data_IF_428239324100
#
_entry.id   IF_428239324100
#
_cell.length_a   1.000
_cell.length_b   1.000
_cell.length_c   1.000
_cell.angle_alpha   90.00
_cell.angle_beta   90.00
_cell.angle_gamma   90.00
#
_symmetry.space_group_name_H-M   'P 1'
#
loop_
_entity.id
_entity.type
_entity.pdbx_description
1 polymer ?
#
# COMPACT_ATOMS: atom_id res chain seq x y z
N UNK A 1 34.11 -33.88 35.53
CA UNK A 1 34.02 -32.91 34.66
C UNK A 1 33.16 -33.27 33.35
N UNK A 2 31.96 -33.17 33.14
CA UNK A 2 31.09 -34.57 32.07
C UNK A 2 29.71 -33.54 32.06
N UNK A 3 29.09 -33.31 32.78
CA UNK A 3 27.94 -32.18 32.87
C UNK A 3 27.17 -30.91 32.87
N UNK A 4 29.11 -30.17 32.69
CA UNK A 4 28.89 -29.13 32.43
C UNK A 4 28.94 -28.78 30.94
N UNK A 5 29.65 -29.61 30.19
CA UNK A 5 29.03 -29.68 28.55
C UNK A 5 27.63 -29.35 27.94
N UNK A 6 27.18 -29.73 28.73
CA UNK A 6 25.37 -30.69 28.52
C UNK A 6 24.50 -29.67 28.80
N UNK A 7 24.90 -28.50 29.74
CA UNK A 7 23.94 -27.12 30.11
C UNK A 7 24.53 -25.69 29.38
N UNK A 8 25.61 -25.94 28.44
CA UNK A 8 25.96 -24.64 27.68
C UNK A 8 25.38 -25.09 26.02
N UNK A 9 25.23 -26.45 25.70
CA UNK A 9 24.88 -26.23 24.39
C UNK A 9 23.13 -26.68 24.19
N UNK A 10 22.75 -26.36 25.10
CA UNK A 10 20.95 -26.18 25.79
C UNK A 10 20.42 -24.26 25.45
N UNK A 11 21.40 -23.38 25.94
CA UNK A 11 20.99 -22.04 26.09
C UNK A 11 21.73 -22.09 24.79
N UNK A 12 22.35 -22.27 23.74
CA UNK A 12 22.63 -21.84 22.17
C UNK A 12 21.05 -21.85 21.53
N UNK A 13 20.13 -22.92 21.83
CA UNK A 13 19.35 -23.22 20.96
C UNK A 13 18.05 -22.15 20.99
N UNK A 14 17.97 -21.40 21.92
CA UNK A 14 16.88 -20.55 22.37
C UNK A 14 17.28 -19.07 22.37
N UNK A 15 18.51 -18.65 21.84
CA UNK A 15 18.97 -17.37 21.72
C UNK A 15 19.09 -16.39 20.48
N UNK A 16 18.45 -16.97 19.72
CA UNK A 16 18.51 -16.31 18.04
C UNK A 16 17.03 -15.80 17.88
N UNK A 17 15.83 -15.89 18.38
CA UNK A 17 14.39 -15.65 18.01
C UNK A 17 14.24 -14.06 18.41
N UNK A 18 14.83 -12.72 18.94
CA UNK A 18 14.75 -11.60 19.12
C UNK A 18 15.95 -10.87 18.48
N UNK A 19 16.64 -10.82 17.61
CA UNK A 19 16.77 -9.66 16.26
C UNK A 19 16.03 -9.91 15.38
N UNK A 20 15.38 -8.63 15.56
CA UNK A 20 14.18 -8.26 14.93
C UNK A 20 15.49 -7.58 13.74
N UNK A 21 16.03 -8.05 12.73
CA UNK A 21 16.72 -7.78 11.52
C UNK A 21 15.31 -7.17 10.69
N UNK A 22 15.26 -6.10 10.45
CA UNK A 22 14.95 -5.22 9.12
C UNK A 22 15.55 -5.95 7.87
N UNK A 23 14.78 -6.95 7.61
CA UNK A 23 15.60 -7.67 6.21
C UNK A 23 15.55 -6.74 5.63
N UNK A 24 17.16 -6.61 4.80
CA UNK A 24 16.63 -5.90 3.11
C UNK A 24 15.64 -6.50 2.27
N UNK A 25 15.00 -7.96 2.56
CA UNK A 25 14.56 -8.24 1.72
C UNK A 25 13.15 -7.37 1.50
N UNK A 26 13.25 -5.94 2.12
CA UNK A 26 11.49 -5.68 2.18
C UNK A 26 11.49 -4.45 1.30
N UNK A 27 12.59 -4.71 0.41
CA UNK A 27 12.74 -3.65 -0.61
C UNK A 27 12.72 -4.34 -1.83
N UNK A 28 12.77 -5.16 -2.61
CA UNK A 28 12.92 -6.19 -3.89
C UNK A 28 11.10 -6.73 -3.72
N UNK A 29 10.20 -6.68 -2.74
CA UNK A 29 8.62 -7.06 -2.47
C UNK A 29 8.07 -5.75 -3.32
N UNK A 30 8.36 -4.57 -3.44
CA UNK A 30 7.84 -3.78 -3.32
C UNK A 30 6.64 -3.51 -5.00
N UNK A 31 6.43 -4.49 -5.16
CA UNK A 31 5.23 -4.91 -6.54
C UNK A 31 5.02 -5.89 -6.49
N UNK A 32 5.90 -7.05 -6.04
CA UNK A 32 5.44 -8.43 -5.67
C UNK A 32 4.47 -8.77 -4.45
N UNK A 33 3.36 -8.16 -4.07
CA UNK A 33 2.52 -8.85 -3.02
C UNK A 33 1.97 -7.08 -2.40
N UNK A 34 2.64 -5.82 -2.94
CA UNK A 34 0.92 -4.67 -2.58
C UNK A 34 -0.29 -4.73 -3.19
N UNK A 35 -1.35 -4.91 -2.56
CA UNK A 35 -2.76 -4.39 -3.23
C UNK A 35 -2.72 -3.74 -3.94
N UNK A 36 -2.93 -3.74 -4.99
CA UNK A 36 -3.78 -2.98 -5.74
C UNK A 36 -5.26 -2.10 -5.39
N UNK A 37 -5.54 -1.32 -5.80
CA UNK A 37 -7.06 -0.28 -5.63
C UNK A 37 -7.03 0.53 -6.02
N UNK A 38 -8.31 0.58 -7.06
CA UNK A 38 -8.38 1.21 -8.03
C UNK A 38 -9.76 2.11 -7.88
N UNK A 39 -9.18 3.45 -7.87
CA UNK A 39 -10.41 4.92 -7.33
C UNK A 39 -10.15 6.11 -8.54
N UNK A 40 -11.76 6.39 -8.59
CA UNK A 40 -11.71 7.08 -9.50
C UNK A 40 -12.00 8.84 -8.48
N UNK A 41 -11.10 9.28 -8.88
CA UNK A 41 -10.94 11.14 -8.73
C UNK A 41 -12.40 12.02 -8.87
N UNK A 42 -13.06 11.68 -7.65
CA UNK A 42 -14.70 12.35 -7.88
C UNK A 42 -14.53 13.99 -7.12
N UNK A 43 -13.45 14.32 -6.26
CA UNK A 43 -13.24 15.43 -5.22
C UNK A 43 -12.00 15.91 -5.79
N UNK A 44 -11.85 17.12 -5.82
CA UNK A 44 -10.60 17.98 -5.87
C UNK A 44 -9.79 17.71 -4.87
N UNK A 45 -10.23 17.34 -4.14
CA UNK A 45 -8.91 16.92 -2.71
C UNK A 45 -8.67 18.14 -1.89
N UNK A 46 -8.10 17.54 -0.80
CA UNK A 46 -8.18 18.97 0.36
C UNK A 46 -6.45 19.23 0.20
N UNK A 47 -6.18 20.85 0.13
CA UNK A 47 -4.96 21.08 -0.25
C UNK A 47 -4.25 21.29 1.49
N UNK A 48 -3.35 20.89 1.45
CA UNK A 48 -2.30 20.52 2.67
C UNK A 48 -1.64 22.13 2.42
N UNK A 49 -1.60 23.09 3.08
CA UNK A 49 -0.67 24.39 3.03
C UNK A 49 0.39 24.22 4.02
N UNK A 50 0.37 23.11 4.64
CA UNK A 50 1.90 23.11 5.74
C UNK A 50 2.77 22.25 5.00
N UNK A 51 2.95 22.19 4.07
CA UNK A 51 3.96 21.34 3.34
C UNK A 51 4.79 21.76 2.38
N UNK A 52 5.63 21.95 2.48
CA UNK A 52 6.77 22.76 1.03
C UNK A 52 6.24 22.54 -0.53
N UNK A 53 5.94 21.39 -0.33
CA UNK A 53 5.08 20.73 -1.83
C UNK A 53 3.88 20.91 -1.72
N UNK A 54 3.33 21.31 -2.70
CA UNK A 54 1.38 21.44 -3.12
C UNK A 54 1.21 20.13 -2.55
N UNK A 55 0.91 19.46 -1.82
CA UNK A 55 0.04 18.57 -1.76
C UNK A 55 -1.36 18.53 -1.14
N UNK A 56 -2.18 17.50 -1.62
CA UNK A 56 -3.36 17.11 -1.78
C UNK A 56 -3.84 16.13 -1.24
N UNK A 57 -4.61 16.06 -0.84
CA UNK A 57 -5.08 14.40 0.69
C UNK A 57 -6.09 14.29 -0.51
N UNK A 58 -6.55 13.09 -0.53
CA UNK A 58 -7.85 12.67 -0.97
C UNK A 58 -8.15 11.34 -0.04
N UNK A 59 -9.34 11.05 0.35
CA UNK A 59 -10.00 10.07 0.93
C UNK A 59 -11.27 9.64 0.21
N UNK A 60 -10.77 8.65 -0.63
CA UNK A 60 -11.77 7.67 -1.58
C UNK A 60 -11.97 6.53 -1.43
N UNK A 61 -13.61 6.31 -1.67
CA UNK A 61 -13.95 5.12 -1.97
C UNK A 61 -12.77 4.71 -2.75
N UNK A 62 -12.09 3.34 -2.83
CA UNK A 62 -11.59 2.52 -3.62
C UNK A 62 -11.73 1.24 -3.85
N UNK A 63 -11.50 0.17 -4.93
CA UNK A 63 -12.31 -1.14 -5.13
C UNK A 63 -10.61 -1.68 -5.43
N UNK A 64 -10.88 -3.09 -4.88
CA UNK A 64 -9.89 -4.12 -5.14
C UNK A 64 -10.02 -4.71 -6.30
N UNK A 65 -8.87 -5.54 -7.16
CA UNK A 65 -9.62 -6.15 -8.21
C UNK A 65 -10.61 -6.79 -8.23
N UNK A 66 -11.12 -7.48 -7.25
CA UNK A 66 -12.56 -8.58 -6.91
C UNK A 66 -13.49 -7.25 -6.79
N UNK A 67 -13.53 -6.16 -6.82
CA UNK A 67 -14.42 -5.19 -6.28
C UNK A 67 -15.18 -5.14 -5.25
N UNK A 68 -14.05 -5.67 -4.35
CA UNK A 68 -14.55 -4.70 -2.75
C UNK A 68 -13.75 -3.66 -2.04
N UNK A 69 -14.57 -3.15 -1.76
CA UNK A 69 -14.46 -1.56 -1.29
C UNK A 69 -13.80 -1.20 -0.02
N UNK A 70 -12.71 -0.38 -0.11
CA UNK A 70 -12.18 -0.21 0.98
C UNK A 70 -11.88 1.28 1.01
N UNK A 71 -11.90 2.39 1.91
CA UNK A 71 -11.72 4.04 2.05
C UNK A 71 -10.24 3.95 1.84
N UNK A 72 -9.90 4.61 1.20
CA UNK A 72 -7.78 4.82 1.31
C UNK A 72 -7.84 6.37 1.18
N UNK A 73 -6.96 6.76 2.20
CA UNK A 73 -6.37 7.83 2.30
C UNK A 73 -5.28 8.22 1.57
N UNK A 74 -4.87 8.98 0.64
CA UNK A 74 -3.43 9.11 0.29
C UNK A 74 -3.03 10.50 -0.40
N UNK A 75 -1.81 10.98 -0.87
CA UNK A 75 -1.58 12.25 -0.79
C UNK A 75 -1.15 12.27 -2.46
N UNK A 76 -1.96 13.38 -3.29
CA UNK A 76 -1.60 14.22 -4.76
C UNK A 76 -0.26 15.01 -4.72
N UNK A 77 0.73 15.01 -4.94
CA UNK A 77 1.80 15.95 -5.42
C UNK A 77 1.60 17.09 -6.08
N UNK A 78 0.05 16.81 -6.47
CA UNK A 78 -0.60 17.84 -7.22
C UNK A 78 -1.94 17.41 -6.89
N UNK A 79 -3.22 18.82 -7.82
CA UNK A 79 -4.51 18.50 -8.14
C UNK A 79 -4.54 17.46 -8.86
N UNK A 80 -5.46 16.39 -8.79
CA UNK A 80 -5.61 15.25 -9.44
C UNK A 80 -6.69 15.37 -10.60
N UNK A 81 -6.66 15.26 -11.72
CA UNK A 81 -7.83 15.21 -12.85
C UNK A 81 -8.67 14.69 -12.03
N UNK A 82 -10.00 15.27 -12.11
CA UNK A 82 -11.35 14.74 -12.08
C UNK A 82 -11.81 13.90 -13.02
N UNK A 83 -12.68 13.05 -12.48
CA UNK A 83 -12.77 11.85 -13.33
C UNK A 83 -11.66 10.71 -14.09
N UNK A 84 -10.79 11.17 -13.68
CA UNK A 84 -9.93 10.06 -13.91
C UNK A 84 -9.29 9.12 -13.14
N UNK A 85 -9.08 7.67 -13.29
CA UNK A 85 -9.04 6.48 -12.79
C UNK A 85 -7.77 6.16 -12.46
N UNK A 86 -7.41 6.18 -11.08
CA UNK A 86 -5.68 5.84 -10.71
C UNK A 86 -6.01 4.45 -9.98
N UNK A 87 -4.92 3.68 -10.22
CA UNK A 87 -4.13 2.41 -9.72
C UNK A 87 -3.31 2.84 -8.66
N UNK A 88 -4.20 2.73 -7.36
CA UNK A 88 -2.99 2.73 -5.87
C UNK A 88 -2.31 1.28 -5.78
N UNK A 89 -0.80 1.52 -5.06
CA UNK A 89 -0.28 0.31 -4.71
C UNK A 89 -0.12 0.19 -3.04
N UNK A 90 -0.97 -0.26 -2.78
CA UNK A 90 -1.58 -0.20 -1.42
C UNK A 90 -0.05 -1.18 -0.64
N UNK A 91 0.43 -0.90 0.85
CA UNK A 91 0.74 -1.72 1.59
C UNK A 91 0.15 -1.63 3.05
N UNK A 92 -0.06 -2.73 3.61
CA UNK A 92 -0.49 -2.56 4.90
C UNK A 92 0.23 -2.24 6.07
N UNK A 93 1.57 -1.66 6.10
CA UNK A 93 2.61 -1.55 6.60
C UNK A 93 2.70 0.08 6.51
N UNK A 94 2.75 0.93 5.09
CA UNK A 94 2.83 1.58 5.02
C UNK A 94 2.01 2.97 4.34
N UNK A 95 0.59 1.97 3.71
CA UNK A 95 -0.53 2.66 3.45
C UNK A 95 -0.19 2.72 1.55
N UNK A 96 -0.70 4.07 0.89
CA UNK A 96 -0.61 3.73 -0.69
C UNK A 96 1.23 4.60 -0.39
N UNK A 97 1.84 3.91 -1.18
CA UNK A 97 3.18 3.76 -2.10
C UNK A 97 3.37 5.04 -3.10
N UNK A 98 2.34 4.31 -3.97
CA UNK A 98 2.59 5.21 -5.46
C UNK A 98 0.58 5.02 -6.04
N UNK A 99 0.74 5.50 -6.71
CA UNK A 99 -0.01 5.50 -7.89
C UNK A 99 0.11 5.58 -9.01
N UNK A 100 -0.56 5.63 -10.15
CA UNK A 100 -0.31 5.99 -11.73
C UNK A 100 -1.89 5.76 -12.05
N UNK A 101 -1.77 6.40 -12.90
CA UNK A 101 -3.26 6.78 -14.01
C UNK A 101 -3.12 5.70 -14.65
N UNK A 102 -4.50 5.74 -14.84
CA UNK A 102 -5.00 4.37 -15.99
C UNK A 102 -5.98 4.66 -16.62
N UNK A 103 -6.20 3.89 -18.09
CA UNK A 103 -7.72 4.09 -18.35
C UNK A 103 -8.62 3.21 -18.23
N UNK A 104 -9.98 3.68 -18.15
CA UNK A 104 -11.30 2.92 -18.03
C UNK A 104 -11.12 1.41 -18.62
N UNK A 105 -10.27 1.29 -19.73
CA UNK A 105 -10.08 -0.41 -20.19
C UNK A 105 -9.07 -1.02 -19.56
N UNK A 106 -8.39 -0.35 -18.66
CA UNK A 106 -7.50 -1.03 -18.30
C UNK A 106 -8.07 -1.54 -16.82
N UNK A 107 -9.45 -0.88 -16.12
CA UNK A 107 -10.17 -1.04 -15.01
C UNK A 107 -10.34 -2.73 -15.27
N UNK A 108 -9.76 -3.72 -14.25
CA UNK A 108 -10.71 -4.70 -13.96
C UNK A 108 -12.20 -4.80 -13.87
N UNK A 109 -13.05 -5.91 -14.52
CA UNK A 109 -14.30 -6.09 -14.94
C UNK A 109 -15.37 -5.34 -13.47
N UNK A 110 -14.61 -6.31 -12.80
CA UNK A 110 -15.66 -5.56 -11.11
C UNK A 110 -15.21 -4.57 -10.74
N UNK A 111 -14.31 -3.72 -10.98
CA UNK A 111 -14.04 -2.32 -10.79
C UNK A 111 -14.94 -1.62 -11.67
N UNK A 112 -14.90 -1.98 -13.04
CA UNK A 112 -16.00 -1.59 -14.11
C UNK A 112 -17.44 -0.87 -13.15
N UNK A 113 -17.83 -2.21 -12.90
CA UNK A 113 -19.26 -2.43 -12.37
C UNK A 113 -19.93 -1.49 -11.50
N UNK A 114 -18.14 -1.67 -10.25
CA UNK A 114 -18.55 -0.96 -9.11
C UNK A 114 -18.41 0.77 -9.26
N UNK A 115 -17.89 1.25 -9.90
CA UNK A 115 -17.80 2.47 -10.29
C UNK A 115 -18.69 3.01 -11.37
N UNK A 116 -19.66 2.31 -12.02
CA UNK A 116 -20.79 2.20 -12.78
C UNK A 116 -20.43 2.82 -13.96
N UNK A 117 -18.96 2.30 -14.95
CA UNK A 117 -18.22 2.93 -15.57
C UNK A 117 -18.98 1.48 -16.78
N UNK A 118 -19.02 2.85 -18.43
CA UNK A 118 -20.23 1.62 -19.51
C UNK A 118 -19.22 1.58 -20.04
#
# INVERSE_FOLDING_TARGET
MKKFFVFLGIVLLLGVSLIGCSNPLDSLTNEIGKDQYYVQITDEGKKLDDKKDSNYEYTLPAYDKNGKEKTITFNGLKQLRKDAYLRLYYSEKRGVTSYKEVKENELPEKVKEKLNVK
#
